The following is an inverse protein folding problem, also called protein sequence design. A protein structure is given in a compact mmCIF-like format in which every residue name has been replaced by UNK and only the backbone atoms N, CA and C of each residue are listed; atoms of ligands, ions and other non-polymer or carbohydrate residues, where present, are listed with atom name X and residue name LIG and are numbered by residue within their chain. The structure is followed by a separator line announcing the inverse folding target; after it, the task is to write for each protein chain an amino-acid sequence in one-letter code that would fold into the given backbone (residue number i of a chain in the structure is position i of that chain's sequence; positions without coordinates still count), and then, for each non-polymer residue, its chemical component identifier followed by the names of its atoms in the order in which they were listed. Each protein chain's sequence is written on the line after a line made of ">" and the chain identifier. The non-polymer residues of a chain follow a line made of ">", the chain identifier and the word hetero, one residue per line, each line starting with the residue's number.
data_IF_872243526082
#
_entry.id   IF_872243526082
#
_cell.length_a   1.000
_cell.length_b   1.000
_cell.length_c   1.000
_cell.angle_alpha   90.00
_cell.angle_beta   90.00
_cell.angle_gamma   90.00
#
_symmetry.space_group_name_H-M   'P 1'
#
loop_
_entity.id
_entity.type
_entity.pdbx_description
1 polymer ?
#
# COMPACT_ATOMS: atom_id res chain seq x y z
N UNK A 1 -4.00 -8.03 28.37
CA UNK A 1 -5.54 -8.25 28.34
C UNK A 1 -5.98 -8.74 27.55
N UNK A 2 -7.53 -8.93 27.37
CA UNK A 2 -7.84 -10.00 26.76
C UNK A 2 -8.29 -9.35 25.64
N UNK A 3 -8.80 -10.22 24.22
CA UNK A 3 -8.82 -9.34 23.11
C UNK A 3 -9.86 -10.27 22.55
N UNK A 4 -10.67 -9.99 21.59
CA UNK A 4 -11.30 -11.01 20.31
C UNK A 4 -11.54 -10.19 18.83
N UNK A 5 -11.02 -10.81 18.11
CA UNK A 5 -11.13 -10.42 16.76
C UNK A 5 -12.13 -11.28 16.00
N UNK A 6 -13.35 -10.80 15.90
CA UNK A 6 -14.73 -10.78 15.01
C UNK A 6 -14.88 -11.04 13.57
N UNK A 7 -15.31 -12.09 12.58
CA UNK A 7 -15.42 -11.69 10.96
C UNK A 7 -16.43 -11.65 10.88
N UNK A 8 -17.16 -11.22 9.70
CA UNK A 8 -18.69 -10.92 9.29
C UNK A 8 -19.25 -12.41 8.95
N UNK A 9 -18.49 -13.34 8.62
CA UNK A 9 -19.05 -14.77 8.67
C UNK A 9 -19.48 -15.84 9.69
N UNK A 10 -19.38 -14.89 10.53
CA UNK A 10 -19.37 -15.15 12.26
C UNK A 10 -18.67 -16.10 13.14
N UNK A 11 -17.31 -16.23 12.48
CA UNK A 11 -16.13 -16.80 13.15
C UNK A 11 -15.59 -15.75 14.56
N UNK A 12 -15.42 -15.94 15.16
CA UNK A 12 -14.57 -14.90 16.43
C UNK A 12 -13.38 -15.78 16.83
N UNK A 13 -11.95 -15.10 17.14
CA UNK A 13 -11.23 -15.70 17.69
C UNK A 13 -10.55 -14.93 18.87
N UNK A 14 -10.50 -15.14 20.38
CA UNK A 14 -10.03 -14.89 21.21
C UNK A 14 -8.66 -15.26 21.41
N UNK A 15 -8.18 -13.67 21.75
CA UNK A 15 -6.20 -13.78 22.47
C UNK A 15 -6.49 -12.77 23.68
N UNK A 16 -4.57 -12.56 23.63
CA UNK A 16 -4.13 -11.71 23.79
C UNK A 16 -4.01 -10.41 23.43
N UNK A 17 -4.88 -9.24 24.03
CA UNK A 17 -4.65 -8.08 23.09
C UNK A 17 -3.62 -7.27 23.91
N UNK A 18 -2.98 -6.35 22.72
CA UNK A 18 -1.68 -5.54 23.17
C UNK A 18 -2.10 -4.08 22.95
N UNK A 19 -1.32 -3.52 23.21
CA UNK A 19 -1.41 -1.76 22.88
C UNK A 19 -2.79 -1.43 23.75
N UNK A 20 -3.50 -0.39 22.89
CA UNK A 20 -4.54 0.43 23.65
C UNK A 20 -6.02 -0.74 23.91
N UNK A 21 -6.44 -0.46 24.61
CA UNK A 21 -7.62 -1.10 25.28
C UNK A 21 -8.99 -0.22 23.89
N UNK A 22 -9.60 -0.67 23.43
CA UNK A 22 -10.59 0.04 22.58
C UNK A 22 -10.96 -0.94 21.52
N UNK A 23 -11.87 -0.66 20.07
CA UNK A 23 -12.22 -1.05 19.68
C UNK A 23 -11.47 -0.85 17.64
N UNK A 24 -11.64 -1.15 17.06
CA UNK A 24 -11.33 -1.21 15.27
C UNK A 24 -11.55 -1.99 14.47
N UNK A 25 -12.06 -1.62 13.47
CA UNK A 25 -12.96 -2.30 12.23
C UNK A 25 -12.48 -2.03 11.06
N UNK A 26 -12.26 -2.76 10.14
CA UNK A 26 -11.26 -2.92 8.65
C UNK A 26 -11.36 -4.28 8.46
N UNK A 27 -10.87 -4.17 6.70
CA UNK A 27 -10.89 -6.00 6.20
C UNK A 27 -9.93 -6.33 6.78
N UNK A 28 -9.64 -7.56 7.30
CA UNK A 28 -8.76 -8.72 7.35
C UNK A 28 -8.20 -9.07 6.23
N UNK A 29 -6.60 -8.15 6.30
CA UNK A 29 -5.65 -8.92 5.12
C UNK A 29 -4.61 -9.75 5.92
N UNK A 30 -3.57 -10.42 4.80
CA UNK A 30 -2.35 -10.92 5.88
C UNK A 30 -1.20 -10.60 4.97
N UNK A 31 -0.28 -9.98 5.61
CA UNK A 31 0.92 -10.38 4.23
C UNK A 31 1.60 -11.59 5.10
N UNK A 32 2.50 -11.88 4.03
CA UNK A 32 3.66 -12.77 4.19
C UNK A 32 5.12 -12.17 4.72
N UNK A 33 5.26 -11.26 4.79
CA UNK A 33 6.54 -10.92 4.94
C UNK A 33 6.79 -11.18 6.57
N UNK A 34 8.29 -11.13 6.90
CA UNK A 34 9.19 -12.04 7.62
C UNK A 34 9.88 -10.87 8.46
N UNK A 35 9.97 -9.94 7.71
CA UNK A 35 10.65 -8.89 8.60
C UNK A 35 10.08 -7.35 8.02
N UNK A 36 10.63 -6.28 8.34
CA UNK A 36 9.53 -4.75 7.89
C UNK A 36 8.16 -4.28 8.54
N UNK A 37 7.79 -5.30 9.97
CA UNK A 37 6.54 -5.00 10.38
C UNK A 37 6.37 -3.88 10.76
N UNK A 38 7.11 -2.89 11.36
CA UNK A 38 7.17 -1.44 11.02
C UNK A 38 6.18 -0.30 9.54
N UNK A 39 7.13 -1.17 8.76
CA UNK A 39 7.88 -0.90 7.53
C UNK A 39 6.11 -0.81 6.80
N UNK A 40 5.25 -2.21 7.34
CA UNK A 40 4.04 -2.69 6.74
C UNK A 40 3.02 -1.69 7.59
N UNK A 41 3.18 -1.99 8.78
CA UNK A 41 1.97 -1.03 9.38
C UNK A 41 2.19 0.34 9.31
N UNK A 42 3.00 0.72 9.04
CA UNK A 42 2.88 2.52 8.29
C UNK A 42 2.74 3.01 6.80
N UNK A 43 2.71 2.04 6.43
CA UNK A 43 2.66 2.02 4.72
C UNK A 43 1.29 2.94 4.77
N UNK A 44 0.53 3.65 3.77
CA UNK A 44 -0.74 4.08 3.91
C UNK A 44 -1.69 3.01 2.95
N UNK A 45 -1.09 2.40 2.22
CA UNK A 45 -2.09 1.50 1.31
C UNK A 45 -2.68 1.03 2.68
N UNK A 46 -2.48 0.39 3.94
CA UNK A 46 -3.00 -0.70 4.88
C UNK A 46 -3.97 0.60 5.34
N UNK A 47 -4.50 1.45 5.12
CA UNK A 47 -5.62 2.57 5.65
C UNK A 47 -6.95 1.73 5.65
N UNK A 48 -7.44 1.51 6.72
CA UNK A 48 -8.90 0.89 6.34
C UNK A 48 -8.83 -1.12 6.84
N UNK A 49 -7.36 -1.33 6.62
CA UNK A 49 -7.38 -2.56 7.23
C UNK A 49 -6.91 -2.96 8.02
N UNK A 50 -7.46 -4.53 8.53
CA UNK A 50 -6.72 -5.18 10.08
C UNK A 50 -6.00 -6.01 9.34
N UNK A 51 -4.34 -5.79 10.06
CA UNK A 51 -2.81 -6.48 9.37
C UNK A 51 -2.51 -7.72 9.81
N UNK A 52 -2.88 -8.48 9.59
CA UNK A 52 -2.59 -10.12 9.99
C UNK A 52 -0.84 -10.17 9.53
N UNK A 53 -0.39 -10.31 10.46
CA UNK A 53 1.36 -11.56 9.65
C UNK A 53 1.53 -12.82 10.23
N UNK A 54 2.00 -13.42 8.64
CA UNK A 54 2.03 -14.67 8.91
C UNK A 54 3.10 -15.34 9.36
N UNK A 55 4.05 -14.34 9.45
CA UNK A 55 5.43 -15.01 10.21
C UNK A 55 4.71 -14.60 11.25
N UNK A 56 5.08 -15.60 12.42
CA UNK A 56 5.05 -16.02 14.09
C UNK A 56 4.82 -15.54 14.59
N UNK A 57 6.23 -14.54 14.93
CA UNK A 57 7.33 -13.70 16.47
C UNK A 57 6.78 -11.98 15.21
N UNK A 58 6.20 -11.42 15.70
CA UNK A 58 6.18 -9.61 15.48
C UNK A 58 6.99 -9.10 16.64
N UNK A 59 7.66 -8.11 16.50
CA UNK A 59 8.00 -7.24 17.16
C UNK A 59 9.43 -7.28 17.95
N UNK A 60 9.87 -8.21 17.72
CA UNK A 60 11.40 -9.03 17.84
C UNK A 60 12.74 -7.73 17.60
N UNK A 61 12.47 -7.12 17.03
CA UNK A 61 13.61 -5.91 16.64
C UNK A 61 13.19 -4.45 17.70
N UNK A 62 11.90 -4.40 18.18
CA UNK A 62 11.84 -3.71 19.19
C UNK A 62 10.53 -2.40 17.40
N UNK A 63 10.58 -0.96 17.87
CA UNK A 63 10.43 0.02 16.93
C UNK A 63 11.34 0.69 16.07
N UNK A 64 11.50 0.57 14.69
CA UNK A 64 12.31 1.52 14.12
C UNK A 64 11.92 2.35 13.78
N UNK A 65 11.36 3.37 13.63
CA UNK A 65 11.37 4.95 13.66
C UNK A 65 11.87 5.28 12.36
N UNK A 66 13.07 5.07 11.81
CA UNK A 66 13.76 5.29 11.21
C UNK A 66 13.39 4.90 9.70
N UNK A 67 12.91 3.39 9.39
CA UNK A 67 12.47 2.87 8.54
C UNK A 67 10.33 2.77 8.35
N UNK A 68 10.27 3.48 8.99
CA UNK A 68 8.80 4.21 8.96
C UNK A 68 8.33 4.83 7.44
N UNK A 69 7.39 4.27 6.74
CA UNK A 69 7.02 4.51 5.73
C UNK A 69 6.17 5.59 5.70
N UNK A 70 5.42 5.90 6.96
CA UNK A 70 4.56 7.40 7.38
C UNK A 70 4.48 7.67 8.57
N UNK A 71 5.05 9.01 8.97
CA UNK A 71 5.13 9.09 10.22
C UNK A 71 3.87 8.61 11.26
N UNK A 72 3.08 7.96 10.80
CA UNK A 72 1.70 7.20 11.38
C UNK A 72 1.51 5.65 11.29
N UNK A 73 1.11 5.16 11.86
CA UNK A 73 0.31 3.67 11.61
C UNK A 73 -1.32 4.01 10.77
N UNK A 74 -1.01 3.10 9.89
CA UNK A 74 -2.15 3.23 9.07
C UNK A 74 -2.99 1.97 8.92
N UNK A 75 -2.18 0.51 9.37
CA UNK A 75 -3.08 -0.09 9.59
C UNK A 75 -3.70 -0.36 10.86
N UNK A 76 -5.26 -0.42 10.64
CA UNK A 76 -6.24 -0.34 11.59
C UNK A 76 -6.07 -1.23 13.06
N UNK A 77 -5.27 -2.28 12.77
CA UNK A 77 -4.53 -2.87 14.05
C UNK A 77 -3.54 -4.07 13.30
N UNK A 78 -3.10 -4.75 14.25
CA UNK A 78 -2.22 -5.67 14.36
C UNK A 78 -2.58 -6.93 14.78
N UNK A 79 -2.60 -7.86 14.00
CA UNK A 79 -2.84 -9.67 14.48
C UNK A 79 -1.52 -10.07 13.71
N UNK A 80 -0.98 -10.91 14.96
CA UNK A 80 -0.15 -11.96 15.11
C UNK A 80 -0.65 -13.46 15.91
N UNK A 81 0.58 -14.20 15.43
CA UNK A 81 0.58 -15.54 16.28
C UNK A 81 1.35 -15.00 17.79
N UNK A 82 2.46 -14.47 17.91
CA UNK A 82 3.02 -14.22 19.21
C UNK A 82 4.11 -12.36 18.68
N UNK A 83 3.84 -12.08 19.53
CA UNK A 83 4.22 -10.50 20.33
C UNK A 83 5.76 -11.11 21.09
N UNK A 84 6.79 -10.10 20.72
CA UNK A 84 8.01 -10.19 21.31
C UNK A 84 7.68 -9.15 22.24
N UNK A 85 7.99 -10.19 23.86
CA UNK A 85 7.68 -8.68 24.70
C UNK A 85 9.53 -8.68 25.29
N UNK A 86 10.18 -9.17 24.74
CA UNK A 86 12.04 -8.61 25.24
C UNK A 86 12.51 -8.23 23.80
N UNK A 87 12.07 -6.65 23.16
CA UNK A 87 12.93 -6.54 21.86
C UNK A 87 13.78 -6.30 21.84
N UNK A 88 14.89 -6.80 20.90
CA UNK A 88 16.32 -6.40 21.02
C UNK A 88 16.78 -4.77 21.35
N UNK A 89 15.69 -3.58 20.56
CA UNK A 89 15.44 -2.14 20.56
C UNK A 89 14.27 -2.07 21.64
N UNK A 90 14.42 -0.48 22.02
CA UNK A 90 13.09 -0.31 22.77
C UNK A 90 12.55 0.83 22.03
N UNK A 91 11.19 1.23 21.90
CA UNK A 91 10.33 0.73 22.46
C UNK A 91 10.27 -0.72 22.09
N UNK A 92 9.81 -1.30 22.59
CA UNK A 92 8.69 -2.27 22.15
C UNK A 92 7.30 -2.15 21.59
N UNK A 93 7.06 -3.01 20.41
CA UNK A 93 5.93 -2.90 19.94
C UNK A 93 4.71 -2.62 20.73
N UNK A 94 4.38 -3.37 21.94
CA UNK A 94 3.59 -2.99 22.68
C UNK A 94 3.17 -2.12 23.52
N UNK A 95 3.71 -1.98 24.08
CA UNK A 95 4.58 -0.10 24.37
C UNK A 95 4.30 0.97 23.34
N UNK A 96 4.90 0.53 22.55
CA UNK A 96 4.58 1.82 21.47
C UNK A 96 3.24 1.97 21.02
N UNK A 97 2.50 0.86 20.78
CA UNK A 97 1.00 0.66 20.63
C UNK A 97 0.11 1.15 21.78
N UNK A 98 0.34 1.34 22.85
CA UNK A 98 -0.61 1.72 24.11
C UNK A 98 -0.12 2.93 23.71
N UNK A 99 0.66 3.99 23.67
CA UNK A 99 1.60 5.08 23.73
C UNK A 99 0.73 5.97 22.64
N UNK A 100 0.49 5.11 21.36
CA UNK A 100 -0.31 5.55 20.36
C UNK A 100 -1.81 5.51 19.99
N UNK A 101 -2.23 4.68 21.51
CA UNK A 101 -3.21 4.16 21.15
C UNK A 101 -4.15 2.99 20.25
N UNK A 102 -3.29 2.48 19.51
CA UNK A 102 -3.10 1.13 18.79
C UNK A 102 -3.58 0.24 19.03
N UNK A 103 -3.92 -0.28 18.60
CA UNK A 103 -4.88 -2.01 18.97
C UNK A 103 -3.67 -3.11 18.37
N UNK A 104 -3.93 -4.03 19.19
CA UNK A 104 -3.43 -5.37 18.65
C UNK A 104 -3.86 -6.39 19.43
N UNK A 105 -3.59 -7.60 19.06
CA UNK A 105 -4.18 -9.00 19.36
C UNK A 105 -2.94 -10.31 18.78
N UNK A 106 -2.77 -11.02 20.17
CA UNK A 106 -1.68 -11.85 19.74
C UNK A 106 -2.22 -13.38 20.09
N UNK A 107 -1.74 -14.44 19.94
CA UNK A 107 -2.32 -16.17 20.76
C UNK A 107 -3.56 -16.55 19.67
N UNK A 108 -3.08 -16.01 18.65
CA UNK A 108 -4.28 -16.76 17.53
C UNK A 108 -3.75 -17.21 16.84
N UNK A 109 -4.45 -18.46 15.82
CA UNK A 109 -4.22 -19.18 15.08
C UNK A 109 -4.25 -18.07 13.51
N UNK A 110 -3.07 -17.97 12.92
CA UNK A 110 -2.99 -16.89 11.81
C UNK A 110 -2.76 -17.26 10.80
N UNK A 111 -2.51 -18.98 10.68
CA UNK A 111 -1.92 -19.85 9.60
C UNK A 111 -3.44 -20.41 9.23
N UNK A 112 -4.35 -20.42 10.08
CA UNK A 112 -5.48 -21.21 9.41
C UNK A 112 -6.75 -20.00 9.60
N UNK A 113 -6.36 -18.93 9.97
CA UNK A 113 -6.44 -17.40 9.32
C UNK A 113 -6.24 -17.12 7.86
N UNK A 114 -4.92 -17.08 7.85
CA UNK A 114 -4.57 -16.93 6.28
C UNK A 114 -5.16 -18.32 5.42
N UNK A 115 -5.31 -19.43 5.79
CA UNK A 115 -6.07 -20.21 4.76
C UNK A 115 -7.45 -20.42 4.37
N UNK A 116 -8.11 -19.58 5.44
CA UNK A 116 -9.50 -18.57 5.09
C UNK A 116 -9.39 -17.76 4.51
N UNK A 117 -8.99 -16.56 4.52
CA UNK A 117 -8.94 -15.55 3.67
C UNK A 117 -8.26 -16.01 2.18
N UNK A 118 -7.47 -16.82 2.07
CA UNK A 118 -6.95 -17.77 0.85
C UNK A 118 -8.28 -18.63 0.09
N UNK A 119 -9.49 -19.13 1.02
CA UNK A 119 -10.40 -19.66 0.65
C UNK A 119 -11.39 -18.85 0.22
N UNK A 120 -12.02 -18.28 1.04
CA UNK A 120 -12.91 -17.21 0.68
C UNK A 120 -12.71 -15.59 0.43
N UNK A 121 -11.24 -15.32 0.44
CA UNK A 121 -10.86 -13.85 0.29
C UNK A 121 -11.20 -12.78 1.23
N UNK A 122 -11.01 -12.07 1.60
CA UNK A 122 -10.41 -10.57 2.37
C UNK A 122 -12.04 -11.00 3.53
N UNK A 123 -12.11 -10.69 4.63
CA UNK A 123 -13.50 -10.35 5.41
C UNK A 123 -13.51 -9.23 5.89
N UNK A 124 -14.96 -8.55 6.33
CA UNK A 124 -14.77 -7.54 6.85
C UNK A 124 -14.71 -8.03 8.41
N UNK A 125 -14.02 -7.28 9.52
CA UNK A 125 -13.33 -7.97 10.68
C UNK A 125 -13.80 -6.51 11.69
N UNK A 126 -13.75 -7.00 13.27
CA UNK A 126 -13.60 -5.90 14.33
C UNK A 126 -12.65 -6.55 15.06
N UNK A 127 -11.64 -5.77 15.41
CA UNK A 127 -10.57 -6.24 16.44
C UNK A 127 -11.33 -5.66 17.92
N UNK A 128 -12.01 -6.28 19.09
CA UNK A 128 -11.77 -5.49 20.41
C UNK A 128 -10.45 -5.77 21.41
N UNK A 129 -10.27 -4.85 22.08
CA UNK A 129 -8.83 -5.00 23.28
C UNK A 129 -9.28 -4.55 24.31
N UNK A 130 -9.45 -5.26 25.22
CA UNK A 130 -9.87 -5.33 26.66
C UNK A 130 -11.43 -6.09 26.80
N UNK A 131 -11.75 -6.59 25.88
CA UNK A 131 -13.18 -7.78 26.15
C UNK A 131 -12.57 -9.11 25.14
N UNK A 132 -13.80 -9.80 25.46
CA UNK A 132 -14.13 -11.00 24.84
C UNK A 132 -15.20 -11.54 23.86
N UNK A 133 -16.25 -10.68 24.16
CA UNK A 133 -17.51 -10.76 23.63
C UNK A 133 -17.58 -10.96 21.99
N UNK A 134 -16.87 -12.35 21.39
CA UNK A 134 -17.14 -11.99 20.03
C UNK A 134 -18.65 -12.15 19.64
N UNK A 135 -19.86 -12.34 19.42
CA UNK A 135 -20.87 -11.66 19.29
C UNK A 135 -20.69 -10.19 19.14
N UNK A 136 -20.46 -9.32 19.55
CA UNK A 136 -20.49 -7.79 19.78
C UNK A 136 -19.23 -7.75 18.71
N UNK A 137 -18.09 -8.15 18.64
CA UNK A 137 -17.50 -8.33 17.55
C UNK A 137 -17.41 -8.53 16.15
N UNK A 138 -18.25 -9.70 15.59
CA UNK A 138 -19.53 -10.20 14.83
C UNK A 138 -20.20 -9.56 14.01
N UNK A 139 -21.08 -8.52 15.12
CA UNK A 139 -21.95 -7.55 14.92
C UNK A 139 -21.29 -6.43 14.25
N UNK A 140 -20.62 -5.60 14.64
CA UNK A 140 -18.94 -4.82 14.23
C UNK A 140 -18.68 -5.15 12.99
N UNK A 141 -18.43 -6.21 12.76
CA UNK A 141 -17.68 -6.65 11.27
C UNK A 141 -18.74 -6.78 10.35
N UNK A 142 -19.90 -7.05 10.48
CA UNK A 142 -21.22 -7.28 9.72
C UNK A 142 -21.68 -5.51 9.42
N UNK A 143 -21.69 -4.88 10.46
CA UNK A 143 -22.37 -3.17 10.04
C UNK A 143 -21.58 -2.27 9.22
N UNK A 144 -20.26 -3.07 9.14
CA UNK A 144 -19.31 -2.33 8.29
C UNK A 144 -19.42 -1.80 6.92
N UNK A 145 -19.53 -0.91 6.15
CA UNK A 145 -19.45 -1.09 4.88
C UNK A 145 -18.11 -1.80 4.29
N UNK A 146 -18.35 -1.93 2.92
CA UNK A 146 -16.88 -2.83 2.35
C UNK A 146 -16.05 -1.68 2.15
N UNK A 147 -14.89 -2.50 1.89
CA UNK A 147 -13.68 -1.37 1.77
C UNK A 147 -13.52 -0.50 0.62
N UNK A 148 -14.57 -0.88 -0.64
CA UNK A 148 -14.78 -0.60 -1.93
C UNK A 148 -15.71 0.94 -1.99
N UNK A 149 -16.30 0.87 -0.72
CA UNK A 149 -16.82 2.03 -0.60
C UNK A 149 -16.62 2.94 -0.03
N UNK A 150 -15.36 3.00 0.86
CA UNK A 150 -14.53 4.16 1.74
C UNK A 150 -14.32 5.04 0.69
N UNK A 151 -13.72 6.38 1.20
CA UNK A 151 -12.89 6.85 0.87
C UNK A 151 -11.27 6.78 1.59
N UNK A 152 -11.00 6.39 1.55
CA UNK A 152 -9.03 6.03 2.28
C UNK A 152 -8.21 7.38 1.77
N UNK A 153 -8.56 7.45 0.37
CA UNK A 153 -7.33 8.63 -0.18
C UNK A 153 -6.90 9.63 0.60
N UNK A 154 -8.44 10.16 1.43
CA UNK A 154 -8.57 11.64 1.74
C UNK A 154 -8.05 12.13 3.32
N UNK A 155 -7.72 10.70 4.02
CA UNK A 155 -7.54 10.26 5.12
C UNK A 155 -5.85 10.09 5.03
N UNK A 156 -5.42 9.85 3.91
CA UNK A 156 -3.45 9.49 3.63
C UNK A 156 -3.21 10.79 3.13
N UNK A 157 -3.14 11.31 2.14
CA UNK A 157 -2.75 12.54 1.14
C UNK A 157 -2.23 13.06 2.31
N UNK A 158 -1.53 14.13 1.79
CA UNK A 158 -0.94 15.45 2.49
C UNK A 158 -1.94 16.73 2.08
N UNK A 159 -1.97 17.15 3.42
CA UNK A 159 -3.35 18.53 3.30
C UNK A 159 -2.69 19.87 2.39
N UNK A 160 -1.59 20.03 2.62
CA UNK A 160 -0.85 20.82 1.75
C UNK A 160 0.34 20.90 0.99
N UNK A 161 0.63 20.94 -0.29
CA UNK A 161 1.40 21.07 -1.26
C UNK A 161 3.14 21.37 -0.38
N UNK A 162 4.00 20.53 -1.24
CA UNK A 162 5.02 20.62 -0.03
C UNK A 162 6.05 20.48 -1.20
N UNK A 163 7.50 21.02 -1.18
CA UNK A 163 8.28 20.20 -1.69
C UNK A 163 9.33 19.95 -1.04
N UNK A 164 10.30 18.80 -1.74
CA UNK A 164 11.50 17.97 -1.35
C UNK A 164 12.63 18.40 -2.18
N UNK A 165 13.59 19.69 -1.68
CA UNK A 165 14.25 20.14 -2.90
C UNK A 165 15.79 19.28 -3.08
N UNK A 166 15.76 19.29 -4.19
CA UNK A 166 16.78 18.90 -4.98
C UNK A 166 17.59 19.73 -6.48
N UNK A 167 18.37 19.11 -7.12
CA UNK A 167 19.09 19.49 -7.80
C UNK A 167 18.81 19.39 -9.61
N UNK A 168 18.63 18.31 -10.04
CA UNK A 168 17.75 17.42 -10.71
C UNK A 168 16.53 18.25 -11.48
N UNK A 169 16.03 16.88 -12.06
CA UNK A 169 14.85 17.03 -12.62
C UNK A 169 13.89 17.04 -11.78
N UNK A 170 12.28 18.30 -11.84
CA UNK A 170 11.03 18.37 -11.09
C UNK A 170 10.20 17.67 -11.80
N UNK A 171 9.62 16.95 -10.82
CA UNK A 171 8.67 15.88 -10.58
C UNK A 171 7.61 15.99 -9.93
N UNK A 172 6.48 16.48 -9.90
CA UNK A 172 5.09 16.36 -9.13
C UNK A 172 4.43 15.13 -9.18
N UNK A 173 4.85 14.75 -7.34
CA UNK A 173 4.14 13.62 -7.15
C UNK A 173 2.18 13.77 -6.79
N UNK A 174 1.84 13.17 -7.51
CA UNK A 174 -0.07 13.07 -6.94
C UNK A 174 0.03 12.20 -5.60
N UNK A 175 -0.07 12.29 -4.37
CA UNK A 175 -0.21 11.86 -2.60
C UNK A 175 -1.35 11.15 -3.00
N UNK A 176 -0.99 10.03 -3.18
CA UNK A 176 -2.79 8.85 -2.72
C UNK A 176 -2.27 8.17 -1.42
N UNK A 177 -1.37 8.38 -0.82
CA UNK A 177 -0.92 7.82 0.37
C UNK A 177 0.42 7.33 0.05
N UNK A 178 1.46 8.25 -0.08
CA UNK A 178 2.87 7.96 -0.76
C UNK A 178 3.69 7.85 0.51
N UNK A 179 4.72 6.41 -0.19
CA UNK A 179 5.50 5.92 1.27
C UNK A 179 6.81 6.81 0.91
N UNK A 180 7.48 7.42 2.39
CA UNK A 180 8.57 8.08 2.33
C UNK A 180 9.98 7.41 1.36
N UNK A 181 10.05 5.84 1.26
CA UNK A 181 11.39 5.44 0.22
C UNK A 181 10.75 5.81 -1.25
N UNK A 182 9.59 5.93 -1.86
CA UNK A 182 9.39 6.77 -2.90
C UNK A 182 9.99 7.87 -3.19
N UNK A 183 9.73 8.97 -2.04
CA UNK A 183 10.52 10.19 -2.51
C UNK A 183 11.96 10.23 -2.18
N UNK A 184 12.37 9.24 -1.53
CA UNK A 184 13.91 9.02 -1.04
C UNK A 184 14.43 8.26 -2.56
N UNK A 185 13.96 7.14 -2.58
CA UNK A 185 14.04 6.68 -3.96
C UNK A 185 14.87 8.05 -4.97
N UNK A 186 13.84 8.84 -5.52
CA UNK A 186 13.51 9.57 -6.35
C UNK A 186 14.83 10.57 -5.84
N UNK A 187 14.91 11.50 -4.96
CA UNK A 187 16.12 12.12 -4.07
C UNK A 187 17.37 11.64 -4.43
N UNK A 188 17.42 10.39 -3.86
CA UNK A 188 19.18 9.62 -4.56
C UNK A 188 18.92 9.73 -5.85
N UNK A 189 18.60 9.79 -6.91
CA UNK A 189 19.12 10.30 -8.40
C UNK A 189 18.45 11.96 -8.30
N UNK A 190 18.61 12.65 -6.92
CA UNK A 190 18.80 14.06 -7.35
C UNK A 190 17.51 14.75 -7.88
N UNK A 191 16.62 14.39 -7.80
CA UNK A 191 15.56 14.88 -8.06
C UNK A 191 14.84 16.06 -7.54
N UNK A 192 13.85 17.22 -7.75
CA UNK A 192 13.54 18.10 -7.48
C UNK A 192 12.25 18.23 -6.90
N UNK A 193 11.23 17.13 -5.94
CA UNK A 193 10.40 16.92 -6.04
C UNK A 193 9.37 17.50 -4.89
N UNK A 194 8.21 18.16 -5.50
CA UNK A 194 7.06 18.41 -5.72
C UNK A 194 6.03 17.96 -4.91
N UNK A 195 5.27 17.35 -4.20
CA UNK A 195 4.19 16.53 -3.67
C UNK A 195 3.07 17.15 -3.26
N UNK A 196 1.82 16.65 -3.82
CA UNK A 196 0.53 17.71 -4.45
C UNK A 196 -0.71 16.74 -3.33
N UNK A 197 -1.63 17.18 -2.68
CA UNK A 197 -3.02 16.35 -2.24
C UNK A 197 -3.67 15.35 -3.70
N UNK A 198 -3.83 14.49 -3.20
CA UNK A 198 -4.76 14.03 -4.34
C UNK A 198 -5.64 14.33 -5.16
N UNK A 199 -6.02 15.91 -4.78
CA UNK A 199 -7.17 16.26 -5.44
C UNK A 199 -7.05 17.69 -6.16
N UNK A 200 -5.56 17.79 -6.58
CA UNK A 200 -4.72 18.58 -6.89
C UNK A 200 -5.12 18.69 -8.04
N UNK A 201 -5.25 20.19 -8.75
CA UNK A 201 -5.69 20.55 -10.25
C UNK A 201 -4.51 20.28 -11.27
N UNK A 202 -4.66 20.57 -12.83
CA UNK A 202 -3.60 20.44 -13.32
C UNK A 202 -2.95 21.99 -13.31
N UNK A 203 -3.09 23.33 -13.01
CA UNK A 203 -2.93 24.44 -12.72
C UNK A 203 -2.54 24.66 -11.75
N UNK A 204 -2.35 23.82 -10.28
CA UNK A 204 -1.85 23.83 -9.36
C UNK A 204 -0.43 23.48 -9.41
N UNK A 205 -0.47 22.12 -10.31
CA UNK A 205 0.32 20.86 -10.17
C UNK A 205 1.45 21.94 -11.28
N UNK A 206 0.86 22.53 -12.38
CA UNK A 206 2.01 23.36 -13.73
C UNK A 206 2.38 25.05 -12.75
N UNK A 207 1.90 24.27 -11.79
CA UNK A 207 2.85 26.64 -11.28
C UNK A 207 4.32 25.86 -11.25
N UNK A 208 4.47 24.70 -10.81
CA UNK A 208 5.92 24.24 -10.46
C UNK A 208 6.85 23.50 -11.56
N UNK A 209 6.24 23.87 -12.59
CA UNK A 209 6.25 23.53 -14.29
C UNK A 209 7.02 22.08 -14.12
N UNK A 210 6.57 21.16 -13.96
CA UNK A 210 7.33 19.82 -13.77
C UNK A 210 7.51 19.40 -14.91
N UNK A 211 8.63 18.50 -15.02
CA UNK A 211 9.21 17.36 -15.89
C UNK A 211 8.61 16.28 -16.51
N UNK A 212 7.80 15.76 -15.09
CA UNK A 212 6.89 14.67 -14.76
C UNK A 212 6.31 14.88 -14.05
N UNK A 213 5.03 13.69 -14.17
CA UNK A 213 3.97 13.81 -13.37
C UNK A 213 4.33 12.17 -12.52
N UNK A 214 4.04 11.82 -11.36
CA UNK A 214 4.16 10.61 -10.77
C UNK A 214 2.96 10.29 -9.74
N UNK A 215 2.57 9.46 -10.06
CA UNK A 215 1.28 8.71 -9.21
C UNK A 215 1.60 7.91 -7.99
N UNK A 216 1.55 8.07 -6.97
CA UNK A 216 1.81 7.18 -5.96
C UNK A 216 1.20 6.26 -5.54
N UNK A 217 1.80 5.15 -5.02
CA UNK A 217 0.57 4.06 -3.80
C UNK A 217 -0.38 4.58 -3.37
N UNK A 218 -1.34 4.19 -2.62
CA UNK A 218 -2.44 4.31 -1.75
C UNK A 218 -3.22 3.41 -1.33
N UNK A 219 -4.23 3.82 -0.30
CA UNK A 219 -5.12 2.61 -0.06
C UNK A 219 -6.36 2.48 -0.58
N UNK A 220 -7.36 1.66 -0.74
CA UNK A 220 -8.80 1.79 -1.35
C UNK A 220 -8.81 1.33 -2.91
N UNK A 221 -10.51 1.36 -3.28
CA UNK A 221 -10.66 0.76 -4.39
C UNK A 221 -10.17 2.53 -5.49
N UNK A 222 -9.34 1.67 -6.16
CA UNK A 222 -8.93 2.85 -7.05
C UNK A 222 -9.72 3.90 -8.18
N UNK A 223 -10.98 2.84 -8.28
CA UNK A 223 -12.19 3.90 -9.11
C UNK A 223 -12.64 5.04 -7.69
N UNK A 224 -12.72 5.37 -6.96
CA UNK A 224 -12.67 6.18 -5.90
C UNK A 224 -12.10 7.32 -5.88
N UNK A 225 -10.91 7.34 -6.23
CA UNK A 225 -10.04 8.58 -6.96
C UNK A 225 -9.97 9.14 -8.10
N UNK A 226 -11.57 9.56 -8.13
CA UNK A 226 -11.91 10.35 -9.27
C UNK A 226 -11.37 11.90 -9.60
N UNK A 227 -11.06 12.24 -8.81
CA UNK A 227 -10.20 13.66 -8.45
C UNK A 227 -9.14 13.43 -9.45
N UNK A 228 -7.77 12.36 -8.84
CA UNK A 228 -6.87 11.88 -9.37
C UNK A 228 -7.02 11.02 -10.81
N UNK A 229 -7.71 10.53 -11.22
CA UNK A 229 -7.90 10.00 -12.35
C UNK A 229 -8.29 11.01 -13.42
N UNK A 230 -9.11 12.32 -13.11
CA UNK A 230 -9.40 13.42 -13.45
C UNK A 230 -7.93 14.54 -14.14
N UNK A 231 -7.04 14.80 -13.08
CA UNK A 231 -5.98 15.52 -13.16
C UNK A 231 -5.12 14.47 -14.49
N UNK A 232 -4.79 13.22 -13.59
CA UNK A 232 -4.09 12.25 -14.60
C UNK A 232 -4.23 12.24 -16.31
N UNK A 233 -5.70 12.50 -16.33
CA UNK A 233 -6.21 12.62 -17.53
C UNK A 233 -5.93 13.24 -18.57
N UNK A 234 -5.95 14.53 -17.80
CA UNK A 234 -5.39 16.12 -18.46
C UNK A 234 -4.06 16.17 -18.65
N UNK A 235 -3.03 15.35 -18.39
CA UNK A 235 -1.65 15.22 -18.90
C UNK A 235 -1.30 14.08 -19.95
N UNK A 236 -2.33 13.46 -20.03
CA UNK A 236 -1.82 12.10 -21.43
C UNK A 236 -1.22 13.07 -22.46
N UNK A 237 -0.25 12.80 -22.50
CA UNK A 237 0.63 13.13 -23.95
C UNK A 237 1.44 14.44 -23.72
N UNK A 238 1.15 14.93 -22.61
CA UNK A 238 2.25 16.30 -22.23
C UNK A 238 3.54 16.40 -21.69
N UNK A 239 3.74 15.36 -20.85
CA UNK A 239 4.72 14.78 -19.83
C UNK A 239 4.36 13.75 -19.41
N UNK A 240 5.96 12.88 -19.79
CA UNK A 240 5.61 11.86 -19.25
C UNK A 240 5.16 11.18 -17.78
N UNK A 241 4.43 10.22 -17.58
CA UNK A 241 3.95 9.92 -16.33
C UNK A 241 4.07 8.57 -15.75
N UNK A 242 4.26 8.56 -14.37
CA UNK A 242 4.87 7.35 -14.19
C UNK A 242 3.90 6.96 -12.97
N UNK A 243 3.63 5.75 -12.65
CA UNK A 243 2.49 5.48 -11.22
C UNK A 243 3.30 4.01 -10.70
N UNK A 244 3.29 3.88 -9.77
CA UNK A 244 3.46 3.11 -8.64
C UNK A 244 2.15 2.55 -7.22
N UNK A 245 1.78 0.54 -7.96
CA UNK A 245 0.44 0.35 -7.12
C UNK A 245 -0.99 1.13 -7.57
N UNK A 246 -1.27 1.56 -6.54
CA UNK A 246 -2.29 2.42 -7.05
C UNK A 246 -2.22 3.51 -7.99
N UNK A 247 -0.99 4.48 -8.66
CA UNK A 247 -1.20 5.19 -9.46
C UNK A 247 -0.99 4.25 -10.86
N UNK A 248 -0.38 2.73 -10.90
CA UNK A 248 -0.32 1.75 -12.33
C UNK A 248 -1.87 2.03 -12.23
N UNK A 249 -2.93 1.95 -11.39
CA UNK A 249 -3.94 1.46 -11.36
C UNK A 249 -4.57 2.65 -11.70
N UNK A 250 -4.34 4.01 -11.46
CA UNK A 250 -4.87 5.55 -11.79
C UNK A 250 -4.63 5.58 -13.34
N UNK A 251 -3.52 5.44 -13.98
CA UNK A 251 -2.95 5.35 -15.19
C UNK A 251 -3.88 4.39 -15.88
N UNK A 252 -4.10 3.11 -15.57
CA UNK A 252 -4.99 2.46 -16.86
C UNK A 252 -6.08 3.19 -16.78
N UNK A 253 -6.83 3.71 -15.85
CA UNK A 253 -8.42 4.17 -15.47
C UNK A 253 -8.25 5.64 -16.35
N UNK A 254 -7.32 6.22 -16.30
CA UNK A 254 -7.40 7.23 -16.87
C UNK A 254 -7.38 7.41 -18.66
N UNK A 255 -6.40 6.51 -19.04
CA UNK A 255 -6.69 5.60 -20.23
C UNK A 255 -8.20 5.19 -20.59
N UNK A 256 -8.41 4.60 -19.76
CA UNK A 256 -10.14 4.33 -20.18
C UNK A 256 -9.94 2.71 -20.11
N UNK A 257 -8.74 2.24 -19.34
CA UNK A 257 -9.28 0.46 -19.19
C UNK A 257 -9.70 0.45 -17.57
N UNK A 258 -9.70 -0.78 -17.22
CA UNK A 258 -10.43 -1.20 -15.76
C UNK A 258 -9.96 -1.94 -15.27
N UNK A 259 -10.19 -1.64 -13.85
CA UNK A 259 -9.68 -2.38 -12.54
C UNK A 259 -10.56 -3.52 -12.13
N UNK A 260 -10.05 -4.21 -11.37
CA UNK A 260 -10.92 -5.81 -10.15
C UNK A 260 -10.46 -5.68 -9.76
N UNK A 261 -11.61 -5.91 -8.14
CA UNK A 261 -10.54 -6.35 -6.90
C UNK A 261 -10.35 -7.77 -7.06
N UNK A 262 -8.99 -8.28 -6.44
CA UNK A 262 -8.95 -9.79 -6.20
C UNK A 262 -9.10 -10.35 -4.65
N UNK A 263 -9.76 -11.41 -5.19
CA UNK A 263 -9.96 -12.38 -4.10
C UNK A 263 -9.44 -12.16 -2.08
N UNK A 264 -7.61 -12.30 -2.50
CA UNK A 264 -7.31 -11.80 -1.05
C UNK A 264 -6.10 -10.82 -1.45
N UNK A 265 -5.86 -10.32 -2.54
CA UNK A 265 -4.62 -9.92 -3.10
C UNK A 265 -3.53 -9.91 -2.61
N UNK A 266 -2.37 -9.28 -3.31
CA UNK A 266 -0.91 -9.21 -3.19
C UNK A 266 -0.08 -8.07 -1.44
N UNK A 267 0.36 -9.37 -0.92
CA UNK A 267 0.88 -8.46 -0.24
C UNK A 267 1.82 -9.17 0.64
N UNK A 268 3.06 -8.78 0.71
CA UNK A 268 4.43 -9.70 0.97
C UNK A 268 5.36 -9.52 0.20
N UNK A 269 6.98 -9.88 0.59
CA UNK A 269 7.75 -9.56 0.14
C UNK A 269 8.63 -10.20 -0.77
N UNK A 270 7.79 -11.43 -0.87
CA UNK A 270 7.90 -12.83 -1.98
C UNK A 270 7.48 -12.87 -2.92
N UNK A 271 7.04 -11.96 -3.94
CA UNK A 271 5.81 -11.73 -4.86
C UNK A 271 6.90 -11.91 -6.06
N UNK A 272 6.79 -13.02 -6.94
CA UNK A 272 8.07 -13.07 -7.97
C UNK A 272 6.50 -12.54 -9.37
N UNK A 273 7.85 -11.39 -9.98
CA UNK A 273 7.60 -10.61 -11.13
C UNK A 273 7.93 -11.59 -12.28
N UNK A 274 7.86 -11.42 -13.58
CA UNK A 274 8.09 -11.54 -14.64
C UNK A 274 8.18 -10.58 -15.77
N UNK A 275 8.85 -9.75 -17.16
CA UNK A 275 8.68 -9.23 -17.67
C UNK A 275 9.22 -9.54 -19.46
N UNK A 276 8.67 -9.31 -20.26
CA UNK A 276 8.50 -10.17 -21.39
C UNK A 276 9.70 -11.00 -21.96
N UNK A 277 11.15 -10.47 -21.66
CA UNK A 277 12.23 -11.25 -22.12
C UNK A 277 13.46 -11.26 -20.72
N UNK A 278 12.58 -11.08 -19.37
CA UNK A 278 13.33 -10.65 -18.35
C UNK A 278 13.48 -12.23 -17.76
N UNK A 279 14.53 -11.83 -16.23
CA UNK A 279 14.80 -12.95 -15.25
C UNK A 279 13.44 -12.38 -14.13
N UNK A 280 13.04 -13.61 -13.57
CA UNK A 280 12.26 -13.27 -12.61
C UNK A 280 13.09 -12.33 -11.65
N UNK A 281 12.11 -11.72 -10.58
CA UNK A 281 12.57 -10.97 -9.80
C UNK A 281 11.58 -10.81 -8.97
N UNK A 282 12.14 -10.55 -7.76
CA UNK A 282 11.46 -10.61 -6.47
C UNK A 282 10.78 -10.00 -5.85
N UNK A 283 9.51 -8.93 -5.47
CA UNK A 283 9.03 -8.02 -5.81
C UNK A 283 8.30 -7.62 -3.90
N UNK A 284 8.07 -6.73 -3.40
CA UNK A 284 7.11 -6.23 -2.53
C UNK A 284 6.01 -5.78 -3.27
N UNK A 285 4.62 -6.08 -2.66
CA UNK A 285 3.20 -6.10 -3.04
C UNK A 285 2.46 -5.95 -1.72
N UNK A 286 1.48 -4.86 -2.03
CA UNK A 286 0.77 -4.18 -1.11
C UNK A 286 -0.50 -4.04 -2.13
N UNK A 287 -1.26 -5.01 -2.68
CA UNK A 287 -2.53 -4.50 -2.98
C UNK A 287 -3.72 -5.45 -3.18
N UNK A 288 -4.93 -5.18 -3.66
CA UNK A 288 -6.21 -5.89 -3.40
C UNK A 288 -7.07 -5.35 -4.55
N UNK A 289 -6.53 -4.67 -5.42
CA UNK A 289 -6.97 -4.63 -6.96
C UNK A 289 -6.01 -4.53 -8.09
N UNK A 290 -6.41 -4.91 -8.94
CA UNK A 290 -5.44 -4.81 -9.94
C UNK A 290 -6.27 -4.18 -11.61
N UNK A 291 -5.51 -3.65 -11.93
CA UNK A 291 -5.56 -3.21 -13.91
C UNK A 291 -6.05 -4.88 -14.77
N UNK A 292 -7.37 -4.76 -15.34
CA UNK A 292 -7.31 -5.80 -16.24
C UNK A 292 -6.40 -5.47 -17.33
N UNK A 293 -5.41 -6.22 -18.18
CA UNK A 293 -4.46 -5.68 -18.93
C UNK A 293 -5.24 -6.20 -20.23
N UNK A 294 -6.66 -6.84 -20.44
CA UNK A 294 -7.33 -6.87 -21.55
C UNK A 294 -8.37 -5.67 -21.98
N UNK A 295 -8.50 -4.72 -20.89
CA UNK A 295 -9.04 -3.48 -20.97
C UNK A 295 -8.44 -2.49 -21.79
N UNK A 296 -6.90 -2.52 -21.23
CA UNK A 296 -6.09 -2.06 -22.09
C UNK A 296 -5.95 -1.30 -23.26
N UNK A 297 -6.62 0.40 -23.58
CA UNK A 297 -6.57 0.60 -24.93
C UNK A 297 -4.93 0.29 -25.74
N UNK A 298 -5.33 0.41 -27.15
CA UNK A 298 -4.32 0.42 -28.16
C UNK A 298 -3.24 1.30 -27.96
N UNK A 299 -1.86 1.15 -28.09
CA UNK A 299 -0.66 1.66 -27.66
C UNK A 299 -0.44 0.78 -26.46
N UNK A 300 -0.97 0.62 -25.22
CA UNK A 300 -0.43 0.30 -24.11
C UNK A 300 0.31 -1.49 -24.56
N UNK A 301 1.63 -1.50 -23.31
CA UNK A 301 1.88 -2.56 -23.55
C UNK A 301 2.00 -3.39 -22.13
N UNK A 302 2.06 -4.22 -21.71
CA UNK A 302 1.72 -5.33 -20.76
C UNK A 302 3.44 -5.19 -20.55
N UNK A 303 4.08 -4.68 -19.30
CA UNK A 303 5.09 -4.83 -18.75
C UNK A 303 5.87 -5.79 -17.82
N UNK A 304 5.11 -6.32 -16.72
CA UNK A 304 5.59 -7.28 -16.01
C UNK A 304 4.30 -8.10 -16.23
N UNK A 305 4.26 -9.24 -15.36
CA UNK A 305 3.21 -10.40 -15.06
C UNK A 305 3.89 -11.09 -13.15
N UNK A 306 2.62 -11.45 -12.93
CA UNK A 306 2.94 -11.73 -11.81
C UNK A 306 2.98 -13.56 -11.91
N UNK A 307 4.35 -14.05 -11.13
CA UNK A 307 4.74 -15.53 -12.18
C UNK A 307 3.61 -16.74 -11.26
N UNK A 308 3.23 -16.44 -10.30
CA UNK A 308 2.60 -16.75 -9.55
C UNK A 308 0.91 -17.08 -10.06
N UNK A 309 -0.07 -15.83 -10.77
CA UNK A 309 -1.40 -16.24 -11.30
C UNK A 309 -1.57 -14.95 -12.35
N UNK A 310 -0.22 -14.71 -12.94
CA UNK A 310 -0.25 -14.10 -14.21
C UNK A 310 -1.10 -12.92 -14.46
N UNK A 311 -1.46 -12.30 -13.31
CA UNK A 311 -2.37 -10.83 -13.11
C UNK A 311 -1.10 -9.81 -13.60
N UNK A 312 -1.58 -9.10 -14.17
CA UNK A 312 -0.23 -7.57 -14.84
C UNK A 312 0.58 -6.63 -13.13
N UNK A 313 1.17 -7.03 -13.70
CA UNK A 313 2.08 -6.02 -12.77
C UNK A 313 2.72 -4.87 -13.04
N UNK A 314 2.56 -4.55 -14.04
CA UNK A 314 3.08 -3.23 -14.67
C UNK A 314 2.79 -2.66 -16.28
N UNK A 315 2.08 -2.09 -17.02
CA UNK A 315 2.45 -1.58 -18.26
C UNK A 315 2.54 -0.15 -18.80
N UNK A 316 3.18 -0.14 -20.10
CA UNK A 316 3.48 1.26 -20.24
C UNK A 316 2.73 1.71 -21.77
N UNK A 317 3.21 2.95 -21.73
CA UNK A 317 2.21 3.48 -23.77
C UNK A 317 3.36 4.29 -23.79
N UNK A 318 4.37 4.19 -24.40
CA UNK A 318 5.56 4.35 -25.60
C UNK A 318 5.12 5.73 -26.08
N UNK A 319 3.76 5.98 -27.02
CA UNK A 319 3.38 6.61 -27.17
C UNK A 319 3.14 8.55 -26.25
N UNK A 320 2.26 7.35 -25.30
CA UNK A 320 2.13 8.54 -24.06
C UNK A 320 2.84 8.98 -23.33
N UNK A 321 4.24 8.72 -23.24
CA UNK A 321 5.64 8.71 -22.65
C UNK A 321 5.08 8.27 -21.04
N UNK A 322 4.26 6.75 -20.76
CA UNK A 322 3.53 6.30 -19.64
C UNK A 322 4.67 4.53 -19.23
N UNK A 323 4.62 4.77 -18.18
CA UNK A 323 5.35 3.74 -17.61
C UNK A 323 5.05 3.76 -15.86
N UNK A 324 4.65 2.43 -15.36
CA UNK A 324 3.76 2.29 -13.98
C UNK A 324 4.10 0.38 -14.01
N UNK A 325 4.46 0.36 -12.38
CA UNK A 325 3.97 -0.98 -11.74
C UNK A 325 3.37 -1.44 -10.97
N UNK A 326 3.05 -2.24 -10.42
CA UNK A 326 2.23 -2.36 -9.62
C UNK A 326 2.59 -2.89 -8.06
N UNK A 327 3.70 -3.70 -8.52
CA UNK A 327 4.41 -3.71 -7.17
C UNK A 327 5.24 -2.33 -6.50
N UNK A 328 6.13 -2.74 -5.42
CA UNK A 328 6.81 -1.13 -5.03
C UNK A 328 8.36 -1.53 -5.04
N UNK A 329 8.57 -1.06 -5.74
CA UNK A 329 10.10 -1.21 -6.70
C UNK A 329 11.21 -0.15 -5.21
N UNK A 330 10.55 0.89 -4.86
CA UNK A 330 10.91 1.02 -3.46
C UNK A 330 11.94 0.73 -2.23
N UNK A 331 10.58 -0.38 -2.20
CA UNK A 331 10.94 -1.69 -1.16
C UNK A 331 11.72 -1.06 0.61
N UNK A 332 11.09 -1.08 1.08
CA UNK A 332 11.78 -0.93 2.79
C UNK A 332 11.25 -2.32 3.14
N UNK A 333 11.42 -2.63 3.96
CA UNK A 333 11.30 -4.32 4.55
C UNK A 333 11.38 -5.11 3.41
N UNK A 334 11.70 -5.29 2.57
CA UNK A 334 11.35 -6.42 1.58
C UNK A 334 12.55 -6.10 0.38
N UNK A 335 12.57 -7.21 -0.65
CA UNK A 335 13.69 -7.22 -1.88
C UNK A 335 13.95 -5.67 -2.30
N UNK A 336 14.93 -5.30 -3.11
CA UNK A 336 15.80 -4.54 -3.47
C UNK A 336 16.03 -4.47 -5.38
N UNK A 337 15.26 -5.78 -5.64
CA UNK A 337 16.11 -6.29 -6.85
C UNK A 337 15.51 -5.17 -8.26
N UNK A 338 14.16 -4.31 -7.91
CA UNK A 338 14.21 -3.79 -9.08
C UNK A 338 14.32 -1.85 -8.75
N UNK A 339 14.46 -0.97 -7.30
CA UNK A 339 14.29 -0.24 -7.10
C UNK A 339 15.48 0.32 -7.89
N UNK A 340 16.78 -0.03 -8.23
CA UNK A 340 17.57 0.70 -8.86
C UNK A 340 17.42 0.20 -10.58
N UNK A 341 16.93 -0.25 -11.10
CA UNK A 341 15.95 -0.58 -12.44
C UNK A 341 14.80 -0.09 -12.85
N UNK A 342 14.15 0.32 -11.74
CA UNK A 342 12.68 0.65 -11.94
C UNK A 342 13.07 2.38 -12.52
N UNK A 343 13.74 2.67 -10.65
CA UNK A 343 13.73 4.54 -10.46
C UNK A 343 14.92 4.75 -11.20
N UNK A 344 15.92 4.34 -11.68
CA UNK A 344 17.05 4.64 -13.01
C UNK A 344 16.24 5.00 -14.09
N UNK A 345 14.91 3.91 -14.85
CA UNK A 345 14.93 4.14 -16.14
C UNK A 345 13.72 5.43 -15.93
N UNK A 346 12.95 5.50 -14.46
CA UNK A 346 12.26 6.37 -14.35
C UNK A 346 12.71 7.52 -14.82
N UNK A 347 13.63 8.01 -14.10
CA UNK A 347 14.29 9.17 -13.98
C UNK A 347 15.22 9.71 -15.24
N UNK A 348 15.89 8.80 -16.07
CA UNK A 348 16.52 8.86 -17.00
C UNK A 348 15.53 9.36 -18.11
N UNK A 349 14.83 8.43 -18.17
CA UNK A 349 13.27 8.87 -18.84
C UNK A 349 12.37 10.18 -19.36
N UNK A 350 12.99 11.04 -18.01
CA UNK A 350 12.15 12.38 -18.01
C UNK A 350 13.21 13.17 -18.55
N UNK A 351 12.65 14.13 -19.98
CA UNK A 351 13.81 15.17 -20.30
C UNK A 351 13.88 16.18 -19.53
N UNK A 352 15.31 16.94 -19.96
CA UNK A 352 15.71 18.04 -19.06
C UNK A 352 15.27 18.54 -19.53
N UNK A 353 15.68 19.99 -18.55
CA UNK A 353 14.91 21.46 -18.65
C UNK A 353 15.17 22.43 -19.32
#
# INVERSE_FOLDING_TARGET
>A
MKAVLGLEDGNFFVGEGFGAEGTSTGELVFTTQMTGYMEALTDPSYAGQLLMFTYPLIGNYGVDFHNFQNPLVHARGCITREVCTSPKHSPSLTSFFEEHGLHGISGIDTRMLTIKTRLHGTLKSALIVGDDDGEQAVQMARGMPDISALDLIETVTCKESYRVPGRGKRIAILDLGVKKNIVVSLRRRDADVYIFPYSATKEEIDACRPQALFISNGPGDPKRATAAIKTVRSYLGEIPIYGICMGNQILALALGGETYKLKFGHRGSNQPVRGPEGPISITTQNHGYVVDGESLPEGCVVTYRNVNDNTLEGFADPYQNIFCVQFHPEAHGGPQDLEKSIFDKIYRSIPDA
#
